data_IF_497503989994
#
_entry.id   IF_497503989994
#
_cell.length_a   1.000
_cell.length_b   1.000
_cell.length_c   1.000
_cell.angle_alpha   90.00
_cell.angle_beta   90.00
_cell.angle_gamma   90.00
#
_symmetry.space_group_name_H-M   'P 1'
#
loop_
_entity.id
_entity.type
_entity.pdbx_description
1 polymer ?
#
# COMPACT_ATOMS: atom_id res chain seq x y z
N UNK A 1 -13.67 22.17 -12.86
CA UNK A 1 -13.44 21.12 -14.59
C UNK A 1 -14.31 19.82 -14.52
N UNK A 2 -14.39 19.06 -13.71
CA UNK A 2 -15.61 18.21 -13.55
C UNK A 2 -17.02 18.60 -12.70
N UNK A 3 -17.42 19.99 -12.41
CA UNK A 3 -18.58 20.34 -11.96
C UNK A 3 -19.66 20.76 -12.88
N UNK A 4 -19.58 20.72 -13.24
CA UNK A 4 -20.70 20.84 -14.96
C UNK A 4 -20.91 19.69 -16.14
N UNK A 5 -20.07 18.62 -15.83
CA UNK A 5 -19.62 17.47 -16.81
C UNK A 5 -20.83 16.06 -16.02
N UNK A 6 -21.38 15.11 -16.61
CA UNK A 6 -21.49 14.32 -16.32
C UNK A 6 -20.80 13.34 -16.07
N UNK A 7 -20.62 12.26 -15.24
CA UNK A 7 -19.81 11.20 -14.41
C UNK A 7 -19.23 10.29 -15.67
N UNK A 8 -18.12 10.03 -15.86
CA UNK A 8 -17.72 9.14 -17.39
C UNK A 8 -17.68 7.66 -16.78
N UNK A 9 -17.91 7.00 -17.81
CA UNK A 9 -18.29 5.45 -17.90
C UNK A 9 -17.28 4.95 -18.18
N UNK A 10 -15.61 5.12 -16.86
CA UNK A 10 -14.56 4.35 -16.99
C UNK A 10 -14.83 2.73 -16.55
N UNK A 11 -15.75 1.95 -16.79
CA UNK A 11 -15.73 0.25 -16.10
C UNK A 11 -14.65 -0.40 -16.66
N UNK A 12 -14.37 -0.26 -17.93
CA UNK A 12 -13.57 -0.85 -18.96
C UNK A 12 -12.19 -0.46 -18.51
N UNK A 13 -11.97 0.62 -18.37
CA UNK A 13 -10.55 1.22 -17.97
C UNK A 13 -10.24 0.81 -16.84
N UNK A 14 -11.17 0.73 -15.88
CA UNK A 14 -11.04 0.78 -13.95
C UNK A 14 -10.91 -0.99 -14.05
N UNK A 15 -11.51 -1.77 -15.12
CA UNK A 15 -10.82 -3.50 -14.97
C UNK A 15 -10.01 -3.64 -15.91
N UNK A 16 -9.12 -3.16 -16.57
CA UNK A 16 -7.92 -3.27 -16.83
C UNK A 16 -6.60 -2.23 -15.83
N UNK A 17 -7.07 -1.63 -15.80
CA UNK A 17 -6.50 -0.87 -14.60
C UNK A 17 -5.89 -1.52 -13.33
N UNK A 18 -7.09 -2.20 -12.80
CA UNK A 18 -7.09 -2.88 -11.84
C UNK A 18 -6.96 -4.75 -11.76
N UNK A 19 -6.67 -4.89 -13.15
CA UNK A 19 -5.91 -6.30 -13.40
C UNK A 19 -4.66 -5.66 -13.74
N UNK A 20 -3.97 -4.75 -14.17
CA UNK A 20 -2.86 -4.54 -14.71
C UNK A 20 -2.47 -4.35 -12.86
N UNK A 21 -2.59 -3.79 -11.38
CA UNK A 21 -2.35 -3.22 -10.39
C UNK A 21 -1.94 -4.40 -9.80
N UNK A 22 -2.95 -5.15 -10.01
CA UNK A 22 -3.02 -7.05 -9.63
C UNK A 22 -1.85 -7.84 -10.05
N UNK A 23 -1.45 -7.64 -11.31
CA UNK A 23 -0.47 -8.13 -11.71
C UNK A 23 0.74 -7.66 -11.18
N UNK A 24 1.12 -6.46 -11.54
CA UNK A 24 2.40 -5.77 -11.16
C UNK A 24 2.69 -5.86 -9.59
N UNK A 25 1.82 -5.88 -8.68
CA UNK A 25 1.84 -6.10 -7.83
C UNK A 25 2.07 -7.90 -6.98
N UNK A 26 1.51 -8.52 -7.72
CA UNK A 26 2.04 -9.78 -7.50
C UNK A 26 3.38 -10.22 -8.42
N UNK A 27 3.89 -9.92 -9.09
CA UNK A 27 5.42 -9.62 -9.69
C UNK A 27 6.29 -8.89 -8.44
N UNK A 28 6.04 -7.88 -8.13
CA UNK A 28 6.89 -7.06 -7.09
C UNK A 28 6.91 -8.06 -5.74
N UNK A 29 5.63 -8.06 -5.84
CA UNK A 29 5.59 -9.61 -4.18
C UNK A 29 6.24 -10.94 -4.23
N UNK A 30 6.76 -11.24 -5.34
CA UNK A 30 7.08 -12.19 -5.86
C UNK A 30 8.94 -11.79 -5.64
N UNK A 31 9.23 -10.85 -6.14
CA UNK A 31 10.35 -10.50 -6.33
C UNK A 31 11.24 -9.83 -5.28
N UNK A 32 10.27 -9.43 -4.44
CA UNK A 32 10.55 -8.89 -2.99
C UNK A 32 10.87 -10.41 -2.35
N UNK A 33 10.28 -11.67 -2.28
CA UNK A 33 10.02 -12.52 -1.91
C UNK A 33 11.11 -13.44 -1.86
N UNK A 34 11.55 -14.27 -3.21
CA UNK A 34 12.07 -14.91 -3.61
C UNK A 34 13.80 -13.55 -3.50
N UNK A 35 13.87 -12.88 -4.11
CA UNK A 35 14.85 -12.11 -4.02
C UNK A 35 15.54 -11.48 -3.17
N UNK A 36 14.89 -11.70 -1.75
CA UNK A 36 15.16 -10.58 -0.40
C UNK A 36 14.99 -11.76 0.33
N UNK A 37 13.52 -11.84 1.05
CA UNK A 37 13.30 -11.98 2.53
C UNK A 37 12.95 -13.63 2.52
N UNK A 38 13.16 -14.55 1.14
CA UNK A 38 12.74 -16.04 1.82
C UNK A 38 13.95 -16.64 1.70
N UNK A 39 15.22 -15.71 1.32
CA UNK A 39 16.23 -16.87 0.74
C UNK A 39 17.62 -15.90 2.02
N UNK A 40 18.26 -14.47 1.57
CA UNK A 40 19.19 -13.89 2.32
C UNK A 40 19.00 -13.12 3.24
N UNK A 41 17.17 -12.41 3.39
CA UNK A 41 17.50 -11.26 4.11
C UNK A 41 17.10 -11.84 5.73
N UNK A 42 17.67 -11.23 6.70
CA UNK A 42 17.36 -11.63 7.74
C UNK A 42 16.12 -10.49 8.46
N UNK A 43 15.29 -11.02 9.20
CA UNK A 43 14.02 -10.42 10.12
C UNK A 43 14.52 -9.46 10.80
N UNK A 44 15.41 -9.95 11.51
CA UNK A 44 16.18 -8.79 12.90
C UNK A 44 16.93 -8.00 12.74
N UNK A 45 17.94 -7.91 11.45
CA UNK A 45 18.57 -6.70 11.19
C UNK A 45 19.05 -7.00 9.30
N UNK A 46 18.72 -5.92 8.86
CA UNK A 46 18.87 -5.98 7.43
C UNK A 46 19.53 -4.92 6.90
N UNK A 47 20.76 -4.67 6.67
CA UNK A 47 21.52 -3.51 5.88
C UNK A 47 20.95 -3.41 4.52
N UNK A 48 21.63 -2.39 4.47
CA UNK A 48 21.09 -1.94 2.72
C UNK A 48 22.63 -2.28 1.96
N UNK A 49 22.64 -3.09 0.96
CA UNK A 49 23.56 -3.48 0.13
C UNK A 49 24.03 -2.78 -0.73
N UNK A 50 25.00 -1.67 -1.21
CA UNK A 50 25.20 -0.57 -1.76
C UNK A 50 25.76 -1.07 -2.97
N UNK A 51 26.54 -2.75 -2.74
CA UNK A 51 27.71 -2.67 -4.24
C UNK A 51 26.63 -3.35 -5.63
N UNK A 52 27.37 -3.05 -6.52
CA UNK A 52 26.91 -3.71 -7.93
C UNK A 52 26.73 -5.26 -7.96
N UNK A 53 26.78 -6.22 -6.72
CA UNK A 53 26.26 -7.29 -7.04
C UNK A 53 24.87 -7.54 -7.38
N UNK A 54 24.93 -8.64 -8.74
CA UNK A 54 23.37 -9.05 -9.03
C UNK A 54 21.90 -8.82 -8.10
N UNK A 55 22.25 -9.65 -7.39
CA UNK A 55 21.36 -9.61 -5.53
C UNK A 55 20.47 -7.87 -5.66
N UNK A 56 21.99 -7.62 -4.69
CA UNK A 56 21.42 -6.12 -4.47
C UNK A 56 20.95 -5.18 -5.81
N UNK A 57 21.08 -5.35 -6.86
CA UNK A 57 21.08 -5.02 -8.04
C UNK A 57 19.55 -5.06 -8.48
N UNK A 58 18.56 -6.18 -8.17
CA UNK A 58 17.64 -6.74 -8.20
C UNK A 58 16.93 -6.17 -7.24
N UNK A 59 17.04 -6.31 -5.94
CA UNK A 59 16.57 -5.80 -5.00
C UNK A 59 16.02 -4.10 -5.00
N UNK A 60 17.49 -3.22 -5.13
CA UNK A 60 17.32 -1.82 -5.55
C UNK A 60 15.76 -1.70 -6.99
N UNK A 61 16.74 -2.47 -7.82
CA UNK A 61 15.22 -2.14 -9.09
C UNK A 61 14.01 -3.04 -8.73
N UNK A 62 13.89 -3.70 -7.65
CA UNK A 62 12.39 -3.89 -6.92
C UNK A 62 12.00 -2.76 -6.10
N UNK A 63 12.91 -1.97 -5.32
CA UNK A 63 12.66 -0.74 -4.73
C UNK A 63 11.95 0.23 -5.79
N UNK A 64 12.42 0.45 -6.61
CA UNK A 64 12.38 1.42 -8.28
C UNK A 64 10.85 1.23 -8.65
N UNK A 65 10.77 -0.23 -8.98
CA UNK A 65 9.56 -0.10 -9.26
C UNK A 65 8.10 -0.35 -8.75
N UNK A 66 8.51 -0.54 -7.46
CA UNK A 66 7.65 -0.12 -5.79
C UNK A 66 7.51 1.06 -6.09
N UNK A 67 8.24 1.84 -6.63
CA UNK A 67 8.21 3.60 -6.47
C UNK A 67 7.20 3.75 -8.07
N UNK A 68 7.05 3.22 -9.30
CA UNK A 68 7.05 3.59 -9.74
C UNK A 68 5.57 3.22 -9.93
N UNK A 69 5.31 2.02 -9.44
CA UNK A 69 3.67 1.89 -9.03
C UNK A 69 3.04 2.41 -7.82
N UNK A 70 3.43 3.03 -7.38
CA UNK A 70 2.95 4.53 -6.27
C UNK A 70 2.43 5.20 -7.33
N UNK A 71 3.57 5.75 -8.28
CA UNK A 71 3.27 6.70 -9.11
C UNK A 71 1.76 6.52 -9.70
N UNK A 72 2.06 5.21 -10.24
CA UNK A 72 0.70 4.86 -11.07
C UNK A 72 -0.67 4.84 -10.16
N UNK A 73 -0.22 4.56 -9.12
CA UNK A 73 -1.83 4.47 -7.78
C UNK A 73 -2.16 5.47 -7.94
N UNK A 74 -1.82 6.93 -8.02
CA UNK A 74 -2.14 8.19 -8.11
C UNK A 74 -3.38 8.15 -8.59
N UNK A 75 -3.24 7.32 -9.76
CA UNK A 75 -4.71 7.21 -11.36
C UNK A 75 -6.20 6.57 -10.01
N UNK A 76 -5.89 6.40 -9.17
CA UNK A 76 -7.10 6.02 -8.13
C UNK A 76 -7.72 6.77 -8.37
N UNK A 77 -7.17 8.28 -7.71
CA UNK A 77 -7.69 9.36 -7.39
C UNK A 77 -8.00 10.01 -8.31
N UNK A 78 -7.71 10.12 -9.46
CA UNK A 78 -7.50 10.67 -10.63
C UNK A 78 -9.36 9.83 -10.66
N UNK A 79 -9.29 8.87 -11.16
CA UNK A 79 -10.29 7.75 -11.51
C UNK A 79 -12.04 8.32 -10.65
N UNK A 80 -11.39 8.44 -9.39
CA UNK A 80 -12.15 9.13 -8.27
C UNK A 80 -13.20 10.48 -8.89
N UNK A 81 -12.27 11.40 -8.71
CA UNK A 81 -12.27 12.40 -9.52
C UNK A 81 -13.48 12.40 -10.67
N UNK A 82 -12.57 12.06 -11.69
CA UNK A 82 -13.46 11.53 -13.20
C UNK A 82 -15.36 10.71 -13.08
N UNK A 83 -14.90 9.77 -11.85
CA UNK A 83 -16.16 9.42 -11.98
C UNK A 83 -17.12 10.23 -11.05
N UNK A 84 -16.46 11.51 -10.63
CA UNK A 84 -17.66 12.03 -9.52
C UNK A 84 -17.84 11.46 -7.67
N UNK A 85 -16.83 10.25 -7.86
CA UNK A 85 -16.91 9.79 -6.12
C UNK A 85 -16.17 10.57 -5.13
N UNK A 86 -16.18 11.40 -5.12
CA UNK A 86 -15.91 12.73 -4.15
C UNK A 86 -15.88 12.53 -2.87
N UNK A 87 -16.68 11.21 -2.24
CA UNK A 87 -16.73 10.68 -0.79
C UNK A 87 -15.95 9.70 -0.65
N UNK A 88 -15.07 9.22 -2.02
CA UNK A 88 -14.01 8.14 -2.32
C UNK A 88 -12.57 8.81 -1.59
N UNK A 89 -12.64 10.28 -2.06
CA UNK A 89 -11.42 11.14 -2.62
C UNK A 89 -11.48 11.92 -0.87
N UNK A 90 -10.75 10.75 0.09
CA UNK A 90 -10.99 11.65 1.78
C UNK A 90 -9.62 11.28 2.11
N UNK A 91 -9.38 12.65 3.11
CA UNK A 91 -8.01 12.96 3.59
C UNK A 91 -6.93 11.78 3.92
N UNK A 92 -7.23 10.75 4.47
CA UNK A 92 -7.30 9.42 4.77
C UNK A 92 -6.68 8.87 3.33
N UNK A 93 -7.50 8.96 2.43
CA UNK A 93 -6.79 8.81 0.64
C UNK A 93 -5.59 9.36 0.79
N UNK A 94 -5.21 10.87 0.15
CA UNK A 94 -4.93 11.97 -0.54
C UNK A 94 -4.08 12.00 0.35
N UNK A 95 -3.52 11.78 1.87
CA UNK A 95 -3.01 11.72 2.62
C UNK A 95 -1.40 10.48 2.72
N UNK A 96 -2.02 9.31 2.16
CA UNK A 96 -1.83 8.15 2.20
C UNK A 96 -0.92 8.30 0.93
N UNK A 97 -1.68 8.04 -0.44
CA UNK A 97 -1.09 7.95 -1.86
C UNK A 97 0.12 9.14 -1.90
N UNK A 98 -0.05 10.55 -1.20
CA UNK A 98 1.02 11.55 -1.24
C UNK A 98 2.18 10.84 -0.54
N UNK A 99 1.89 10.73 1.23
CA UNK A 99 2.87 10.17 1.79
C UNK A 99 3.84 8.70 1.21
N UNK A 100 2.96 7.83 0.56
CA UNK A 100 3.82 7.02 -0.28
C UNK A 100 4.47 6.85 -1.11
N UNK A 101 4.46 7.61 -2.30
CA UNK A 101 5.10 8.62 -3.58
C UNK A 101 6.45 8.74 -2.46
N UNK A 102 6.36 9.78 -1.72
CA UNK A 102 7.63 10.46 -1.33
C UNK A 102 8.47 9.24 -0.32
N UNK A 103 7.73 8.68 0.32
CA UNK A 103 8.72 7.68 0.86
C UNK A 103 9.32 6.60 0.18
N UNK A 104 8.82 6.05 -0.85
CA UNK A 104 9.21 5.32 -1.54
C UNK A 104 9.94 5.69 -2.90
N UNK A 105 10.01 7.27 -3.32
CA UNK A 105 11.06 8.19 -3.42
C UNK A 105 12.41 8.12 -2.72
N UNK A 106 12.57 8.51 -1.29
CA UNK A 106 13.13 8.68 -0.49
C UNK A 106 14.04 6.81 -0.17
N UNK A 107 12.99 6.04 -0.34
CA UNK A 107 13.69 4.32 -0.33
C UNK A 107 14.53 4.42 -1.24
N UNK A 108 14.05 4.31 -2.74
CA UNK A 108 14.98 4.49 -3.82
C UNK A 108 16.07 5.34 -3.96
N UNK A 109 16.00 6.13 -3.62
CA UNK A 109 17.14 7.36 -3.69
C UNK A 109 18.29 7.11 -2.68
N UNK A 110 17.62 6.95 -1.22
CA UNK A 110 18.82 6.75 -0.24
C UNK A 110 19.22 5.31 0.27
N UNK A 111 17.84 4.71 0.16
CA UNK A 111 17.56 3.06 0.69
C UNK A 111 17.59 2.00 -0.12
N UNK A 112 18.07 1.74 -0.91
CA UNK A 112 17.23 0.75 -2.13
C UNK A 112 17.14 -0.73 -1.55
N UNK A 113 17.35 -0.73 -0.80
CA UNK A 113 17.48 -2.29 -0.15
C UNK A 113 17.19 -2.21 1.44
N UNK A 114 17.49 -3.32 2.19
CA UNK A 114 17.73 -3.48 3.41
C UNK A 114 16.35 -3.37 4.09
N UNK A 115 16.09 -3.50 5.77
CA UNK A 115 15.38 -3.47 6.43
C UNK A 115 13.97 -2.99 6.31
N UNK A 116 13.73 -1.68 5.60
CA UNK A 116 12.56 -1.01 4.93
C UNK A 116 11.83 -1.86 4.10
N UNK A 117 12.58 -3.06 3.17
CA UNK A 117 11.34 -3.60 1.96
C UNK A 117 10.57 -4.03 2.77
N UNK A 118 10.34 -4.96 3.80
CA UNK A 118 9.55 -5.44 4.69
C UNK A 118 8.57 -5.00 4.50
N UNK A 119 8.33 -3.81 4.54
CA UNK A 119 7.69 -2.79 4.10
C UNK A 119 6.68 -2.67 3.03
N UNK A 120 7.21 -2.88 2.27
CA UNK A 120 7.07 -3.62 0.60
C UNK A 120 6.68 -4.32 0.24
N UNK A 121 6.98 -5.51 0.97
CA UNK A 121 6.66 -6.77 0.78
C UNK A 121 5.11 -6.66 1.49
N UNK A 122 4.52 -6.47 2.60
CA UNK A 122 3.54 -6.54 3.33
C UNK A 122 2.56 -5.60 2.92
N UNK A 123 2.95 -4.57 2.20
CA UNK A 123 1.81 -3.51 0.92
C UNK A 123 1.62 -4.26 -0.38
N UNK A 124 2.65 -4.50 -1.05
CA UNK A 124 1.80 -5.53 -2.18
C UNK A 124 1.34 -6.69 -2.40
N UNK A 125 1.40 -7.28 -1.10
CA UNK A 125 0.34 -8.17 -0.89
C UNK A 125 -0.94 -7.77 -0.22
N UNK A 126 -0.79 -7.21 0.14
CA UNK A 126 -2.16 -6.67 0.51
C UNK A 126 -3.00 -6.05 -0.46
N UNK A 127 -2.16 -5.17 -1.58
CA UNK A 127 -2.60 -4.63 -2.77
C UNK A 127 -3.00 -5.31 -3.61
N UNK A 128 -2.56 -6.81 -3.76
CA UNK A 128 -3.07 -7.93 -4.78
C UNK A 128 -4.30 -8.18 -3.96
N UNK A 129 -4.85 -7.96 -3.29
CA UNK A 129 -6.39 -8.60 -2.22
C UNK A 129 -7.09 -7.36 -2.30
N UNK A 130 -6.47 -6.06 -2.34
CA UNK A 130 -7.39 -4.75 -2.33
C UNK A 130 -7.96 -5.08 -4.02
N UNK A 131 -6.54 -4.94 -5.07
CA UNK A 131 -6.98 -4.31 -5.96
C UNK A 131 -7.88 -5.64 -6.63
N UNK A 132 -7.44 -6.97 -6.07
CA UNK A 132 -8.34 -8.08 -6.73
C UNK A 132 -9.80 -7.45 -6.54
N UNK A 133 -10.24 -7.71 -5.36
CA UNK A 133 -11.44 -6.75 -5.08
C UNK A 133 -12.10 -5.72 -5.85
N UNK A 134 -11.19 -4.51 -5.80
CA UNK A 134 -11.36 -3.66 -6.86
C UNK A 134 -12.13 -4.18 -8.52
N UNK A 135 -11.47 -5.07 -9.10
CA UNK A 135 -10.99 -5.66 -10.33
C UNK A 135 -12.59 -6.53 -9.76
N UNK A 136 -13.03 -7.50 -9.33
CA UNK A 136 -14.35 -8.57 -8.83
C UNK A 136 -15.70 -7.29 -8.88
N UNK A 137 -15.50 -6.37 -8.25
CA UNK A 137 -16.48 -5.25 -8.09
C UNK A 137 -16.75 -4.91 -9.35
N UNK A 138 -15.80 -4.59 -10.50
CA UNK A 138 -16.04 -3.32 -11.71
C UNK A 138 -16.46 -4.52 -12.54
N UNK A 139 -16.00 -6.27 -13.07
CA UNK A 139 -16.66 -6.83 -13.54
C UNK A 139 -18.31 -7.46 -13.05
N UNK A 140 -18.52 -7.44 -12.12
CA UNK A 140 -19.59 -8.02 -11.30
C UNK A 140 -20.17 -6.81 -10.19
N UNK A 141 -20.92 -5.98 -11.27
CA UNK A 141 -20.91 -4.82 -10.06
C UNK A 141 -22.71 -5.49 -9.31
N UNK A 142 -23.35 -6.20 -9.63
CA UNK A 142 -24.52 -6.61 -9.11
C UNK A 142 -23.86 -7.73 -7.59
N UNK A 143 -22.87 -7.89 -7.70
CA UNK A 143 -22.21 -8.38 -6.04
C UNK A 143 -21.98 -7.41 -5.48
N UNK A 144 -21.54 -6.76 -5.66
CA UNK A 144 -20.84 -5.46 -4.99
C UNK A 144 -21.44 -5.08 -3.61
N UNK A 145 -23.24 -5.48 -3.82
CA UNK A 145 -23.65 -5.17 -2.20
C UNK A 145 -23.14 -6.44 -1.19
N UNK A 146 -23.07 -7.76 -1.95
CA UNK A 146 -22.94 -8.92 -1.29
C UNK A 146 -21.56 -9.61 -1.09
N UNK A 147 -20.58 -8.79 -0.59
CA UNK A 147 -19.40 -8.77 -0.63
C UNK A 147 -19.17 -8.87 0.36
N UNK A 148 -19.59 -9.82 1.66
CA UNK A 148 -18.55 -9.83 3.31
C UNK A 148 -17.39 -9.63 3.25
N UNK A 149 -16.47 -10.15 2.60
CA UNK A 149 -14.86 -9.89 2.72
C UNK A 149 -14.79 -8.71 2.73
N UNK A 150 -15.14 -7.51 2.67
CA UNK A 150 -14.66 -6.02 2.70
C UNK A 150 -14.03 -5.96 3.76
N UNK A 151 -14.69 -5.81 4.56
CA UNK A 151 -14.31 -5.97 6.54
C UNK A 151 -13.04 -6.38 6.89
N UNK A 152 -12.64 -7.73 5.98
CA UNK A 152 -11.39 -8.42 6.21
C UNK A 152 -9.97 -8.02 5.29
N UNK A 153 -10.71 -7.06 4.21
CA UNK A 153 -9.76 -6.31 3.63
C UNK A 153 -8.93 -5.38 4.29
N UNK A 154 -9.78 -4.60 5.05
CA UNK A 154 -9.52 -3.46 6.27
C UNK A 154 -8.74 -3.58 7.09
N UNK A 155 -9.37 -4.96 7.42
CA UNK A 155 -8.58 -5.82 9.02
C UNK A 155 -7.14 -6.05 8.45
N UNK A 156 -6.80 -6.75 7.48
CA UNK A 156 -5.90 -6.99 7.23
C UNK A 156 -4.54 -5.78 6.78
N UNK A 157 -5.02 -4.20 6.18
CA UNK A 157 -4.12 -3.22 6.25
C UNK A 157 -4.09 -2.77 7.68
N UNK A 158 -4.85 -2.91 8.44
CA UNK A 158 -4.56 -2.80 10.47
C UNK A 158 -3.73 -3.50 10.26
N UNK A 159 -3.79 -4.80 10.15
CA UNK A 159 -2.50 -6.10 10.86
C UNK A 159 -0.96 -5.76 9.88
N UNK A 160 -1.18 -5.42 8.91
CA UNK A 160 0.00 -4.91 7.68
C UNK A 160 0.58 -3.42 8.91
N UNK A 161 -0.09 -2.77 9.41
CA UNK A 161 0.54 -1.14 9.58
C UNK A 161 1.25 -1.77 11.30
N UNK A 162 0.27 -2.86 11.60
CA UNK A 162 1.13 -3.16 13.40
C UNK A 162 2.21 -3.92 12.67
N UNK A 163 2.64 -5.14 12.15
CA UNK A 163 3.28 -6.22 11.59
C UNK A 163 4.76 -4.78 11.11
N UNK A 164 4.74 -3.89 10.16
CA UNK A 164 5.35 -3.10 10.35
C UNK A 164 6.15 -2.25 11.05
N UNK A 165 5.12 -1.56 12.05
CA UNK A 165 5.60 -1.04 13.19
C UNK A 165 6.49 -2.04 14.09
N UNK A 166 5.72 -3.15 14.49
CA UNK A 166 6.53 -3.86 15.25
C UNK A 166 7.98 -4.12 14.72
N UNK A 167 8.09 -4.52 13.17
CA UNK A 167 9.45 -4.79 12.72
C UNK A 167 10.50 -3.87 12.65
N UNK A 168 9.91 -2.29 12.53
CA UNK A 168 10.91 -0.96 12.17
C UNK A 168 11.39 -0.71 13.88
N UNK A 169 10.28 -0.97 14.95
CA UNK A 169 10.80 -0.93 16.37
C UNK A 169 12.41 -1.82 16.66
N UNK A 170 11.89 -2.70 16.32
CA UNK A 170 13.29 -3.62 16.43
C UNK A 170 14.45 -3.18 16.39
N UNK A 171 15.04 -1.77 15.66
CA UNK A 171 16.27 -1.29 15.14
C UNK A 171 16.47 -0.29 16.35
N UNK A 172 15.34 0.45 17.20
CA UNK A 172 15.95 0.86 18.52
C UNK A 172 16.80 -0.13 19.59
N UNK A 173 16.23 -1.22 19.71
CA UNK A 173 16.96 -1.92 20.54
C UNK A 173 18.05 -3.00 20.09
N UNK A 174 18.96 -3.30 19.13
CA UNK A 174 19.69 -3.89 18.23
C UNK A 174 20.62 -3.01 17.73
N UNK A 175 22.10 -3.52 17.48
CA UNK A 175 22.75 -2.90 17.07
C UNK A 175 22.91 -3.12 14.99
N UNK A 176 21.97 -2.61 14.94
CA UNK A 176 22.23 -2.55 13.34
C UNK A 176 22.76 -1.21 12.43
N UNK A 177 23.37 -2.31 11.30
CA UNK A 177 23.88 -0.64 10.58
C UNK A 177 22.86 -0.18 9.77
N UNK A 178 21.47 -0.47 9.81
CA UNK A 178 20.05 0.20 8.84
C UNK A 178 20.45 1.38 9.78
N UNK A 179 19.89 2.62 9.23
CA UNK A 179 19.71 3.98 9.57
C UNK A 179 18.56 4.16 10.54
N UNK A 180 18.61 4.66 11.74
CA UNK A 180 17.97 4.82 12.91
C UNK A 180 16.93 5.83 12.44
N UNK A 181 17.17 6.57 11.80
CA UNK A 181 16.17 7.61 11.50
C UNK A 181 15.31 7.26 10.97
N UNK A 182 15.23 6.18 10.00
CA UNK A 182 13.69 5.58 8.95
C UNK A 182 12.97 5.47 10.11
N UNK A 183 12.96 4.58 11.76
CA UNK A 183 12.52 4.44 12.75
C UNK A 183 11.70 5.56 12.86
N UNK A 184 12.05 6.89 12.64
CA UNK A 184 11.58 8.49 13.68
C UNK A 184 10.48 8.44 12.44
N UNK A 185 10.85 8.13 11.50
CA UNK A 185 9.72 8.51 10.20
C UNK A 185 8.72 7.51 10.05
N UNK A 186 9.64 6.37 9.71
CA UNK A 186 8.17 4.71 9.51
C UNK A 186 7.32 4.47 10.98
N UNK A 187 8.13 4.61 11.77
CA UNK A 187 6.67 4.50 13.00
C UNK A 187 5.80 5.31 12.77
N UNK A 188 6.02 6.66 13.17
CA UNK A 188 4.83 7.99 13.65
C UNK A 188 4.05 7.67 12.02
N UNK A 189 4.29 7.56 11.48
CA UNK A 189 3.88 7.10 9.95
C UNK A 189 3.01 6.09 10.58
N UNK A 190 3.46 5.04 10.47
CA UNK A 190 2.45 3.75 10.52
C UNK A 190 1.29 3.87 11.45
N UNK A 191 1.46 4.42 13.02
CA UNK A 191 0.99 4.39 13.74
C UNK A 191 -0.53 5.32 13.57
N UNK A 192 -0.09 6.45 13.00
CA UNK A 192 -0.92 7.74 12.01
C UNK A 192 -1.82 6.75 11.33
N UNK A 193 -1.62 5.88 10.06
CA UNK A 193 -2.32 5.57 9.42
C UNK A 193 -3.22 4.58 10.20
N UNK A 194 -2.55 3.55 11.49
CA UNK A 194 -2.94 2.81 12.00
C UNK A 194 -4.60 3.06 12.40
N UNK A 195 -4.31 4.76 13.52
CA UNK A 195 -5.21 4.98 13.86
C UNK A 195 -6.67 5.59 13.27
N UNK A 196 -6.17 6.08 11.67
CA UNK A 196 -7.10 6.98 10.66
C UNK A 196 -8.14 5.42 10.24
N UNK A 197 -7.24 4.06 10.07
CA UNK A 197 -8.44 2.92 9.43
C UNK A 197 -8.86 2.66 10.65
N UNK A 198 -8.15 2.86 12.03
CA UNK A 198 -9.40 2.49 13.00
C UNK A 198 -10.19 3.05 13.40
N UNK A 199 -10.79 4.27 13.21
CA UNK A 199 -11.82 5.43 13.12
C UNK A 199 -12.39 5.16 11.88
N UNK A 200 -11.84 4.41 10.89
CA UNK A 200 -12.57 4.33 9.47
C UNK A 200 -13.33 2.98 9.67
N UNK A 201 -12.69 1.91 10.53
CA UNK A 201 -13.49 0.74 10.21
C UNK A 201 -14.22 0.44 11.62
N UNK A 202 -13.88 1.52 13.02
CA UNK A 202 -15.28 2.01 13.62
C UNK A 202 -16.63 2.54 13.10
N UNK A 203 -16.56 3.61 12.63
CA UNK A 203 -17.36 4.16 11.79
C UNK A 203 -18.23 3.51 10.77
N UNK A 204 -17.30 2.78 9.89
CA UNK A 204 -18.17 2.13 8.91
C UNK A 204 -18.64 0.62 9.35
N UNK A 205 -18.18 -0.14 10.37
CA UNK A 205 -18.36 -1.25 10.77
C UNK A 205 -19.29 -1.84 12.11
N UNK A 206 -18.73 -0.12 12.97
CA UNK A 206 -19.13 -1.01 14.16
C UNK A 206 -20.63 0.20 14.59
N UNK A 207 -20.34 1.30 14.19
CA UNK A 207 -21.55 2.43 14.67
C UNK A 207 -22.62 1.85 13.54
N UNK A 208 -23.65 1.42 14.09
CA UNK A 208 -25.28 1.05 13.63
C UNK A 208 -25.39 2.79 13.16
N UNK A 209 -26.08 2.56 11.74
CA UNK A 209 -26.77 3.55 11.08
C UNK A 209 -27.97 4.08 11.95
N UNK A 210 -27.48 5.63 12.77
CA UNK A 210 -28.66 6.03 13.13
C UNK A 210 -30.16 5.92 12.48
N UNK A 211 -30.94 5.27 13.51
CA UNK A 211 -32.64 5.52 12.84
C UNK A 211 -32.38 6.97 12.73
N UNK A 212 -32.65 7.69 11.67
CA UNK A 212 -33.09 8.83 11.53
C UNK A 212 -34.89 8.36 12.38
N UNK A 213 -35.28 8.91 13.29
CA UNK A 213 -36.42 9.18 13.71
C UNK A 213 -37.16 9.67 12.92
#
# INVERSE_FOLDING_TARGET
MMADRPPMGLRNVLIAYNAFQVIISAWLFYECVDGAWLRDYDLRCQPVDYSDNPKAIRVARGVYYYFLVKIIELLDTVFFILRKKFNQVTFLHVYHHTGMVMLAWGGTKFLPGGHGTFMGVLNTFVHIVMYAYYLITNIWPEKKKNIWWKKYITQMQMVQFALITGHSLQLLFRECQYPKFTVGILVPQNLFMLSLFADFYRRTYWRKPKKEE
#
